data_IF_418806884245
#
_entry.id   IF_418806884245
#
_cell.length_a   1.000
_cell.length_b   1.000
_cell.length_c   1.000
_cell.angle_alpha   90.00
_cell.angle_beta   90.00
_cell.angle_gamma   90.00
#
_symmetry.space_group_name_H-M   'P 1'
#
loop_
_entity.id
_entity.type
_entity.pdbx_description
1 polymer ?
#
# COMPACT_ATOMS: atom_id res chain seq x y z
N UNK A 1 22.41 -2.28 4.55
CA UNK A 1 21.88 -1.81 3.63
C UNK A 1 22.31 -2.01 2.49
N UNK A 2 23.54 -1.69 1.93
CA UNK A 2 23.80 -1.06 0.76
C UNK A 2 23.83 -2.18 -0.20
N UNK A 3 24.03 -3.56 -0.16
CA UNK A 3 23.70 -4.72 -0.75
C UNK A 3 22.17 -4.68 -1.39
N UNK A 4 21.46 -4.88 -0.68
CA UNK A 4 19.80 -4.41 -0.76
C UNK A 4 19.40 -3.92 -1.25
N UNK A 5 19.47 -2.21 -0.97
CA UNK A 5 19.19 -1.18 -1.47
C UNK A 5 20.09 -0.80 -2.98
N UNK A 6 21.28 -2.06 -3.56
CA UNK A 6 22.27 -1.87 -4.92
C UNK A 6 21.17 -3.04 -5.54
N UNK A 7 20.89 -4.07 -5.25
CA UNK A 7 20.12 -4.98 -5.63
C UNK A 7 19.03 -4.29 -6.03
N UNK A 8 18.10 -3.79 -4.97
CA UNK A 8 16.28 -3.00 -5.41
C UNK A 8 16.59 -1.45 -6.33
N UNK A 9 18.42 -1.09 -6.88
CA UNK A 9 18.13 0.20 -7.14
C UNK A 9 18.36 -0.01 -8.33
N UNK A 10 19.09 -1.24 -8.76
CA UNK A 10 19.10 -1.62 -10.40
C UNK A 10 17.77 -2.17 -10.98
N UNK A 11 16.77 -2.96 -9.86
CA UNK A 11 15.33 -2.98 -10.34
C UNK A 11 14.27 -1.78 -10.37
N UNK A 12 14.82 -0.43 -9.69
CA UNK A 12 14.11 1.05 -9.72
C UNK A 12 15.18 1.67 -11.23
N UNK A 13 16.51 1.87 -11.01
CA UNK A 13 16.87 2.51 -11.87
C UNK A 13 16.22 2.10 -13.40
N UNK A 14 16.04 0.82 -13.43
CA UNK A 14 15.53 0.56 -14.96
C UNK A 14 13.99 0.94 -15.35
N UNK A 15 13.37 1.41 -14.22
CA UNK A 15 12.23 1.75 -14.52
C UNK A 15 11.82 3.29 -15.19
N UNK A 16 13.21 4.17 -14.37
CA UNK A 16 13.23 5.50 -14.88
C UNK A 16 13.66 5.72 -16.26
N UNK A 17 14.32 4.96 -17.23
CA UNK A 17 14.73 5.03 -18.72
C UNK A 17 14.06 5.21 -19.25
N UNK A 18 12.45 3.83 -19.29
CA UNK A 18 11.50 4.42 -20.02
C UNK A 18 10.52 6.02 -20.05
N UNK A 19 10.76 6.40 -19.40
CA UNK A 19 10.20 7.92 -18.68
C UNK A 19 10.16 9.40 -19.37
N UNK A 20 11.52 8.97 -20.24
CA UNK A 20 11.82 10.38 -20.50
C UNK A 20 12.02 10.87 -22.08
N UNK A 21 11.27 9.99 -23.04
CA UNK A 21 10.77 10.03 -23.98
C UNK A 21 9.18 9.92 -24.75
N UNK A 22 9.08 11.47 -24.21
CA UNK A 22 7.48 11.88 -24.95
C UNK A 22 7.44 13.72 -24.31
N UNK A 23 8.19 14.52 -24.27
CA UNK A 23 7.66 15.70 -24.01
C UNK A 23 6.96 16.71 -25.47
N UNK A 24 5.46 16.39 -25.35
CA UNK A 24 4.87 16.93 -26.19
C UNK A 24 4.15 18.13 -25.66
N UNK A 25 3.97 19.09 -26.31
CA UNK A 25 4.43 20.42 -25.90
C UNK A 25 2.73 21.12 -25.95
N UNK A 26 1.72 20.87 -25.13
CA UNK A 26 0.47 21.52 -25.44
C UNK A 26 0.27 22.41 -24.52
N UNK A 27 0.25 23.89 -25.12
CA UNK A 27 -0.14 25.37 -24.29
C UNK A 27 -1.03 25.36 -22.94
N UNK A 28 -0.62 26.45 -22.52
CA UNK A 28 -1.80 27.07 -21.69
C UNK A 28 -2.23 27.96 -22.07
N UNK A 29 -3.44 27.91 -22.02
CA UNK A 29 -4.23 28.99 -22.13
C UNK A 29 -4.90 29.21 -20.39
N UNK A 30 -4.50 30.83 -20.15
CA UNK A 30 -4.91 31.41 -18.80
C UNK A 30 -7.11 31.69 -19.11
N UNK A 31 -6.83 31.74 -17.87
CA UNK A 31 -8.63 32.21 -17.75
C UNK A 31 -8.35 32.70 -16.42
N UNK A 32 -8.05 34.35 -16.11
CA UNK A 32 -8.13 35.32 -15.37
C UNK A 32 -9.74 35.75 -15.37
N UNK A 33 -10.14 36.33 -14.36
CA UNK A 33 -10.63 37.23 -13.89
C UNK A 33 -12.61 37.04 -14.02
N UNK A 34 -13.15 36.88 -12.53
CA UNK A 34 -14.52 37.99 -12.73
C UNK A 34 -14.73 37.67 -11.19
N UNK A 35 -14.45 38.64 -10.26
CA UNK A 35 -15.00 38.34 -9.01
C UNK A 35 -15.55 39.37 -9.48
N UNK A 36 -16.93 39.56 -8.73
CA UNK A 36 -18.07 40.85 -8.38
C UNK A 36 -19.23 40.07 -7.30
N UNK A 37 -19.10 40.93 -6.40
CA UNK A 37 -19.70 41.45 -5.45
C UNK A 37 -21.49 40.90 -5.71
N UNK A 38 -22.24 40.74 -4.19
CA UNK A 38 -23.14 41.00 -3.71
C UNK A 38 -23.34 40.80 -2.09
N UNK A 39 -23.13 41.78 -1.36
CA UNK A 39 -23.33 42.07 -0.14
C UNK A 39 -24.90 42.08 0.16
N UNK A 40 -25.61 41.08 1.04
CA UNK A 40 -26.57 41.29 1.19
C UNK A 40 -27.01 41.39 2.67
N UNK A 41 -27.28 42.54 3.19
CA UNK A 41 -27.79 42.59 4.77
C UNK A 41 -28.57 41.78 5.12
N UNK A 42 -29.15 41.13 5.79
CA UNK A 42 -29.93 40.58 6.23
C UNK A 42 -30.09 40.96 8.10
N UNK A 43 -30.91 41.56 8.90
CA UNK A 43 -30.82 42.31 10.14
C UNK A 43 -31.15 41.07 10.89
N UNK A 44 -30.77 41.02 12.25
CA UNK A 44 -31.13 40.67 13.15
C UNK A 44 -32.62 40.29 13.84
N UNK A 45 -33.13 39.39 14.03
CA UNK A 45 -33.80 39.17 15.13
C UNK A 45 -33.68 38.16 15.85
N UNK A 46 -33.66 38.13 17.32
CA UNK A 46 -34.49 38.20 18.05
C UNK A 46 -34.43 36.27 18.92
N UNK A 47 -34.02 36.82 20.25
CA UNK A 47 -32.89 35.75 21.03
C UNK A 47 -34.06 34.75 21.53
N UNK A 48 -33.65 33.43 21.93
CA UNK A 48 -33.96 32.22 23.01
C UNK A 48 -32.80 31.85 23.30
N UNK A 49 -32.21 31.91 24.44
CA UNK A 49 -31.15 31.43 25.20
C UNK A 49 -31.50 30.03 25.56
N UNK A 50 -31.09 29.38 25.32
CA UNK A 50 -31.10 27.52 25.77
C UNK A 50 -29.94 27.32 26.05
N UNK A 51 -29.95 27.33 27.46
CA UNK A 51 -28.83 27.45 28.70
C UNK A 51 -28.45 25.88 28.42
N UNK A 52 -27.64 25.16 27.13
CA UNK A 52 -27.46 24.09 27.49
C UNK A 52 -26.36 23.97 28.84
N UNK A 53 -26.43 22.64 29.55
CA UNK A 53 -25.73 22.39 30.73
C UNK A 53 -24.12 21.93 30.35
N UNK A 54 -23.78 22.82 31.42
CA UNK A 54 -21.99 22.24 31.45
C UNK A 54 -22.26 20.78 31.70
N UNK A 55 -22.04 20.04 30.68
CA UNK A 55 -20.95 18.87 30.15
C UNK A 55 -20.08 18.49 30.82
N UNK A 56 -19.16 18.04 32.54
CA UNK A 56 -17.91 17.79 32.94
C UNK A 56 -17.09 18.24 31.76
N UNK A 57 -15.67 18.74 32.21
CA UNK A 57 -14.76 18.74 31.89
C UNK A 57 -13.84 17.46 31.98
N UNK A 58 -14.59 16.34 31.10
CA UNK A 58 -13.20 15.02 31.13
C UNK A 58 -11.82 15.68 30.92
N UNK A 59 -10.79 15.29 31.96
CA UNK A 59 -9.95 16.00 31.77
C UNK A 59 -9.27 15.44 30.00
N UNK A 60 -8.61 16.63 29.08
CA UNK A 60 -8.53 15.69 28.21
C UNK A 60 -7.24 14.12 28.58
N UNK A 61 -7.43 13.20 28.00
CA UNK A 61 -6.63 11.53 27.66
C UNK A 61 -5.51 12.42 27.01
N UNK A 62 -4.63 12.57 26.83
CA UNK A 62 -3.59 12.58 26.41
C UNK A 62 -3.10 11.71 25.87
N UNK A 63 -3.81 11.84 24.26
CA UNK A 63 -3.75 10.79 22.96
C UNK A 63 -2.60 10.18 22.98
N UNK A 64 -1.98 8.97 23.36
CA UNK A 64 -0.86 8.56 23.00
C UNK A 64 -0.41 8.60 21.33
N UNK A 65 0.57 9.91 20.96
CA UNK A 65 1.09 9.79 19.74
C UNK A 65 1.81 8.90 19.44
N UNK A 66 2.41 7.85 18.17
CA UNK A 66 3.44 7.49 18.25
C UNK A 66 4.21 8.34 16.87
N UNK A 67 5.34 7.46 16.54
CA UNK A 67 6.30 8.77 15.80
C UNK A 67 5.64 8.88 14.30
N UNK A 68 4.64 8.37 13.94
CA UNK A 68 3.73 8.96 12.83
C UNK A 68 3.46 10.49 12.92
N UNK A 69 3.23 11.08 14.09
CA UNK A 69 2.81 12.49 13.97
C UNK A 69 3.81 13.52 13.78
N UNK A 70 5.08 13.23 13.66
CA UNK A 70 6.41 13.78 13.02
C UNK A 70 6.02 13.80 11.33
N UNK A 71 5.45 12.90 10.69
CA UNK A 71 5.59 12.50 9.08
C UNK A 71 4.98 13.67 8.61
N UNK A 72 4.82 13.80 7.33
CA UNK A 72 4.45 15.01 6.70
C UNK A 72 2.79 14.17 5.81
N UNK A 73 3.15 13.13 5.53
CA UNK A 73 1.59 12.42 5.02
C UNK A 73 0.84 12.44 5.84
N UNK A 74 -0.21 13.24 4.56
CA UNK A 74 -1.74 13.03 5.61
C UNK A 74 -2.13 11.96 5.65
N UNK A 75 -1.89 10.62 4.79
CA UNK A 75 -2.28 9.02 5.41
C UNK A 75 -1.58 8.77 6.53
N UNK A 76 -0.37 8.95 6.76
CA UNK A 76 0.22 8.48 7.91
C UNK A 76 -0.39 9.35 9.26
N UNK A 77 -0.20 10.35 8.70
CA UNK A 77 -0.56 11.46 10.08
C UNK A 77 -2.09 10.92 10.72
N UNK A 78 -3.16 10.31 10.06
CA UNK A 78 -4.07 9.67 10.35
C UNK A 78 -4.22 8.58 11.36
N UNK A 79 -3.25 7.71 11.44
CA UNK A 79 -2.51 6.78 11.82
C UNK A 79 -1.41 7.47 13.58
N UNK A 80 -1.31 8.40 13.48
CA UNK A 80 -0.54 8.78 14.59
C UNK A 80 -1.11 8.73 15.92
N UNK A 81 -2.39 8.65 16.31
CA UNK A 81 -2.97 8.91 17.20
C UNK A 81 -3.53 6.65 17.51
N UNK A 82 -3.23 6.04 16.57
CA UNK A 82 -3.47 4.55 17.13
C UNK A 82 -2.57 4.22 18.08
N UNK A 83 -3.30 2.73 18.88
CA UNK A 83 -2.54 2.30 20.09
C UNK A 83 -1.27 1.44 19.30
N UNK A 84 -1.40 0.89 18.18
CA UNK A 84 -0.23 0.35 17.60
C UNK A 84 1.18 1.39 17.63
N UNK A 85 1.97 1.50 18.29
CA UNK A 85 3.25 1.70 18.41
C UNK A 85 3.83 1.43 16.47
N UNK A 86 3.45 2.66 15.66
CA UNK A 86 4.04 2.83 14.78
C UNK A 86 5.10 3.14 14.54
N UNK A 87 5.99 2.55 13.28
CA UNK A 87 7.32 3.39 12.63
C UNK A 87 7.37 4.06 11.61
N UNK A 88 7.41 4.75 11.34
CA UNK A 88 8.08 5.53 9.69
C UNK A 88 8.90 4.24 9.52
N UNK A 89 9.19 4.15 7.36
CA UNK A 89 9.72 3.62 6.70
C UNK A 89 11.33 4.17 7.13
N UNK A 90 12.16 3.64 7.70
CA UNK A 90 13.78 4.20 7.67
C UNK A 90 14.14 3.35 9.03
N UNK A 91 15.71 3.71 9.69
CA UNK A 91 16.38 2.89 9.66
C UNK A 91 16.49 2.85 11.35
N UNK A 92 15.69 4.01 12.16
CA UNK A 92 15.21 3.56 13.67
C UNK A 92 14.47 2.01 13.63
N UNK A 93 13.53 1.98 12.80
CA UNK A 93 12.44 0.75 12.68
C UNK A 93 13.76 -0.33 12.74
N UNK A 94 14.38 -0.41 11.90
CA UNK A 94 15.36 -1.70 11.06
C UNK A 94 16.17 -1.87 12.29
N UNK A 95 16.61 -0.88 13.19
CA UNK A 95 17.82 -1.30 13.83
C UNK A 95 16.92 -1.67 15.35
N UNK A 96 15.88 -1.11 15.67
CA UNK A 96 14.79 -1.82 16.51
C UNK A 96 14.67 -3.55 16.42
N UNK A 97 13.91 -3.51 15.27
CA UNK A 97 13.77 -4.68 14.58
C UNK A 97 15.09 -5.63 14.93
N UNK A 98 16.50 -5.01 14.62
CA UNK A 98 17.48 -6.40 14.50
C UNK A 98 17.86 -6.20 15.86
N UNK A 99 18.06 -4.87 16.68
CA UNK A 99 18.27 -5.10 18.49
C UNK A 99 17.41 -6.30 19.15
N UNK A 100 16.10 -6.35 18.86
CA UNK A 100 14.85 -6.63 19.72
C UNK A 100 15.04 -8.35 19.18
N UNK A 101 15.69 -8.28 17.69
CA UNK A 101 15.34 -9.78 17.34
C UNK A 101 13.91 -10.15 16.76
N UNK A 102 12.91 -8.84 16.67
CA UNK A 102 11.62 -8.86 16.37
C UNK A 102 11.29 -8.61 14.62
N UNK A 103 9.91 -9.69 14.32
CA UNK A 103 9.91 -9.34 12.75
C UNK A 103 9.48 -8.15 12.70
N UNK A 104 9.46 -7.69 11.47
CA UNK A 104 8.73 -6.70 11.11
C UNK A 104 7.26 -6.81 10.53
N UNK A 105 6.45 -5.82 10.91
CA UNK A 105 5.22 -6.02 10.56
C UNK A 105 5.19 -4.90 9.35
N UNK A 106 4.82 -4.98 8.09
CA UNK A 106 4.81 -3.39 7.39
C UNK A 106 3.63 -3.69 6.52
N UNK A 107 3.07 -2.63 7.14
CA UNK A 107 1.71 -1.85 6.67
C UNK A 107 1.90 -1.29 5.35
N UNK A 108 1.39 -1.41 4.26
CA UNK A 108 1.29 -0.04 3.30
C UNK A 108 0.39 0.06 2.40
N UNK A 109 -0.13 1.19 2.59
CA UNK A 109 -1.72 2.12 1.87
C UNK A 109 -1.15 3.45 1.33
N UNK A 110 -2.55 4.10 1.26
CA UNK A 110 -2.85 5.70 0.66
C UNK A 110 -3.75 5.77 1.04
N UNK A 111 -4.01 7.26 0.83
CA UNK A 111 -4.89 8.27 1.21
C UNK A 111 -6.45 7.78 0.79
N UNK A 112 -6.34 7.44 -0.37
CA UNK A 112 -7.74 7.18 -1.06
C UNK A 112 -8.33 5.86 -0.61
N UNK A 113 -7.20 4.60 -0.27
CA UNK A 113 -7.65 3.23 -0.44
C UNK A 113 -8.90 3.03 0.51
N UNK A 114 -10.17 2.22 0.07
CA UNK A 114 -11.25 1.72 1.38
C UNK A 114 -11.05 0.46 2.13
N UNK A 115 -10.25 -0.16 1.41
CA UNK A 115 -9.72 -1.34 2.54
C UNK A 115 -8.80 -0.89 3.45
N UNK A 116 -7.76 -0.16 3.26
CA UNK A 116 -6.93 0.42 4.29
C UNK A 116 -7.54 0.64 5.33
N UNK A 117 -8.39 2.02 5.39
CA UNK A 117 -9.50 2.69 6.46
C UNK A 117 -10.16 1.31 6.89
N UNK A 118 -10.82 0.33 6.29
CA UNK A 118 -11.37 -0.26 6.92
C UNK A 118 -10.85 -1.15 8.03
N UNK A 119 -9.54 -1.87 7.66
CA UNK A 119 -8.17 -2.57 8.27
C UNK A 119 -8.03 -1.16 9.51
N UNK A 120 -7.82 -0.41 9.60
CA UNK A 120 -7.71 0.62 10.29
C UNK A 120 -8.79 0.85 11.27
N UNK A 121 -9.64 0.67 10.90
CA UNK A 121 -10.82 0.86 12.04
C UNK A 121 -11.03 -0.42 13.02
N UNK A 122 -11.28 -1.63 12.33
CA UNK A 122 -11.08 -2.85 12.26
C UNK A 122 -10.01 -3.09 13.66
N UNK A 123 -8.84 -3.25 13.46
CA UNK A 123 -7.43 -3.97 13.79
C UNK A 123 -6.92 -2.83 14.37
N UNK A 124 -6.42 -1.58 13.42
CA UNK A 124 -4.86 -1.33 13.81
C UNK A 124 -5.54 0.06 15.08
N UNK A 125 -7.00 0.29 15.34
CA UNK A 125 -7.05 1.50 16.13
C UNK A 125 -7.73 0.21 17.19
N UNK A 126 -7.65 -1.26 17.43
CA UNK A 126 -7.71 -1.92 18.38
C UNK A 126 -6.94 -2.83 19.28
N UNK A 127 -6.71 -2.07 20.75
CA UNK A 127 -5.89 -1.91 21.36
C UNK A 127 -5.41 -3.75 21.95
N UNK A 128 -6.09 -4.81 21.93
CA UNK A 128 -5.31 -5.77 21.97
C UNK A 128 -4.89 -6.44 20.86
N UNK A 129 -5.00 -5.56 19.66
CA UNK A 129 -4.11 -6.35 18.47
C UNK A 129 -2.92 -5.73 18.60
N UNK A 130 -3.28 -3.77 18.84
CA UNK A 130 -1.81 -3.30 19.32
C UNK A 130 -0.72 -3.63 20.11
N UNK A 131 -1.48 -4.65 21.15
CA UNK A 131 -0.60 -5.26 22.05
C UNK A 131 0.42 -6.37 21.96
N UNK A 132 -0.62 -7.08 20.62
CA UNK A 132 -0.04 -8.44 20.03
C UNK A 132 1.36 -7.73 19.28
N UNK A 133 0.88 -6.85 18.42
CA UNK A 133 2.28 -6.10 17.68
C UNK A 133 2.92 -5.51 18.36
N UNK A 134 2.75 -4.56 19.68
CA UNK A 134 3.50 -4.71 20.35
C UNK A 134 5.04 -5.58 20.64
N UNK A 135 4.07 -6.16 21.64
CA UNK A 135 4.81 -7.45 21.89
C UNK A 135 5.76 -8.13 21.05
N UNK A 136 5.32 -8.30 20.01
CA UNK A 136 5.89 -9.50 19.06
C UNK A 136 6.46 -8.95 17.58
N UNK A 137 6.16 -7.48 17.22
CA UNK A 137 6.43 -6.79 16.08
C UNK A 137 7.29 -5.94 16.08
N UNK A 138 8.29 -5.06 15.41
CA UNK A 138 8.27 -3.99 14.85
C UNK A 138 7.63 -3.15 14.02
N UNK A 139 6.55 -2.60 13.71
CA UNK A 139 5.45 -2.34 13.20
C UNK A 139 6.08 -1.15 12.58
N UNK A 140 5.68 -0.92 10.94
CA UNK A 140 5.36 0.05 9.72
C UNK A 140 4.52 0.52 8.88
N UNK A 141 4.33 2.04 8.91
CA UNK A 141 3.42 2.05 8.57
C UNK A 141 4.17 3.03 7.03
N UNK A 142 3.47 2.83 5.75
CA UNK A 142 4.39 3.12 4.75
C UNK A 142 2.99 4.06 3.61
N UNK A 143 3.26 5.40 3.42
CA UNK A 143 2.13 6.04 2.43
C UNK A 143 3.08 5.45 0.64
N UNK A 144 2.55 4.33 0.32
CA UNK A 144 2.68 4.46 -0.68
C UNK A 144 2.88 5.51 -2.11
N UNK A 145 2.02 6.58 -1.79
CA UNK A 145 2.25 7.82 -2.59
C UNK A 145 3.68 8.25 -2.30
N UNK A 146 4.10 8.36 -1.19
CA UNK A 146 5.65 9.17 -0.90
C UNK A 146 6.58 8.16 -0.96
N UNK A 147 6.44 6.99 -1.16
CA UNK A 147 7.07 5.31 -1.28
C UNK A 147 6.82 4.80 -1.93
N UNK A 148 7.09 4.47 -3.15
CA UNK A 148 5.79 4.00 -4.51
C UNK A 148 7.53 2.52 -5.04
N UNK A 149 8.74 2.74 -4.18
CA UNK A 149 9.79 2.20 -4.52
C UNK A 149 9.74 0.89 -3.92
N UNK A 150 8.90 1.03 -2.34
CA UNK A 150 8.67 0.07 -1.06
C UNK A 150 7.52 -0.51 -1.63
N UNK A 151 6.43 0.12 -1.84
CA UNK A 151 5.35 -0.48 -2.26
C UNK A 151 5.55 -1.66 -3.58
N UNK A 152 6.25 -1.23 -4.56
CA UNK A 152 6.59 -2.03 -5.89
C UNK A 152 7.20 -3.36 -5.61
N UNK A 153 7.89 -3.15 -4.64
CA UNK A 153 9.23 -4.02 -4.09
C UNK A 153 7.97 -5.79 -3.53
N UNK A 154 7.51 -5.23 -2.56
CA UNK A 154 6.88 -5.84 -1.41
C UNK A 154 5.58 -6.02 -2.50
N UNK A 155 5.20 -5.50 -2.74
CA UNK A 155 3.67 -5.77 -4.21
C UNK A 155 4.30 -6.90 -5.03
N UNK A 156 5.49 -6.53 -5.80
CA UNK A 156 5.84 -8.01 -6.16
C UNK A 156 6.29 -9.26 -5.58
N UNK A 157 6.46 -9.63 -4.53
CA UNK A 157 6.72 -10.31 -3.45
C UNK A 157 4.69 -10.67 -3.65
N UNK A 158 4.02 -10.22 -2.88
CA UNK A 158 2.49 -10.56 -2.41
C UNK A 158 1.91 -11.30 -4.04
N UNK A 159 2.07 -10.77 -5.08
CA UNK A 159 1.84 -11.01 -6.22
C UNK A 159 2.40 -12.43 -6.79
N UNK A 160 3.76 -12.62 -6.76
CA UNK A 160 4.44 -13.93 -6.65
C UNK A 160 4.34 -15.06 -6.20
N UNK A 161 3.54 -14.67 -4.54
CA UNK A 161 3.19 -15.70 -3.74
C UNK A 161 2.07 -16.32 -3.56
N UNK A 162 1.24 -15.61 -3.99
CA UNK A 162 -0.41 -15.74 -4.13
C UNK A 162 -1.21 -15.59 -5.68
N UNK A 163 -0.71 -15.20 -6.15
CA UNK A 163 -1.28 -15.11 -7.82
C UNK A 163 -2.18 -13.70 -7.71
N UNK A 164 -2.46 -13.04 -6.87
CA UNK A 164 -2.66 -11.75 -6.85
C UNK A 164 -2.41 -10.13 -5.43
N UNK A 165 -2.75 -9.28 -5.77
CA UNK A 165 -2.51 -8.21 -5.04
C UNK A 165 -3.31 -7.04 -5.01
N UNK A 166 -2.57 -6.21 -3.55
CA UNK A 166 -4.03 -5.16 -3.42
C UNK A 166 -3.27 -4.53 -2.38
N UNK A 167 -4.00 -3.30 -1.67
CA UNK A 167 -3.97 -2.50 -0.84
C UNK A 167 -5.23 -3.15 0.50
N UNK A 168 -4.71 -3.01 1.33
CA UNK A 168 -3.96 -2.52 2.28
C UNK A 168 -2.80 -3.95 2.40
N UNK A 169 -1.39 -3.88 2.04
CA UNK A 169 -0.62 -4.24 1.86
C UNK A 169 -0.02 -4.65 3.12
N UNK A 170 -0.05 -6.46 3.44
CA UNK A 170 0.32 -6.46 4.96
C UNK A 170 1.44 -7.37 4.93
N UNK A 171 2.73 -6.94 5.03
CA UNK A 171 3.65 -8.38 4.84
C UNK A 171 4.44 -8.41 6.11
N UNK A 172 5.07 -9.59 6.44
CA UNK A 172 5.92 -9.52 7.39
C UNK A 172 7.27 -10.04 7.47
N UNK A 173 8.22 -9.06 7.31
CA UNK A 173 10.00 -9.40 6.90
C UNK A 173 10.28 -9.30 8.15
N UNK A 174 11.54 -10.45 7.86
CA UNK A 174 12.58 -10.37 8.59
C UNK A 174 13.40 -9.19 9.32
N UNK A 175 14.32 -8.93 10.23
CA UNK A 175 15.01 -7.74 10.55
C UNK A 175 15.81 -7.11 9.58
N UNK A 176 16.30 -8.60 8.39
CA UNK A 176 16.71 -7.80 7.24
C UNK A 176 15.98 -7.15 5.89
N UNK A 177 14.87 -6.87 6.50
CA UNK A 177 13.84 -6.83 4.89
C UNK A 177 13.47 -7.97 4.37
N UNK A 178 13.96 -9.11 4.50
CA UNK A 178 13.56 -10.47 3.15
C UNK A 178 12.06 -10.59 4.15
N UNK A 179 11.03 -10.77 2.96
CA UNK A 179 9.85 -11.19 3.16
C UNK A 179 9.64 -12.48 3.28
N UNK A 180 8.31 -12.84 4.23
CA UNK A 180 8.28 -14.34 4.46
C UNK A 180 6.92 -15.04 4.23
N UNK A 181 6.14 -13.96 4.69
CA UNK A 181 4.63 -13.95 4.76
C UNK A 181 3.66 -12.38 4.08
N UNK A 182 3.16 -12.55 3.15
CA UNK A 182 2.20 -11.23 3.06
C UNK A 182 0.62 -11.70 2.31
N UNK A 183 0.11 -10.41 2.82
CA UNK A 183 -1.07 -10.63 2.52
C UNK A 183 -2.39 -9.29 2.20
N UNK A 184 -3.34 -9.61 1.48
CA UNK A 184 -3.40 -7.69 1.77
C UNK A 184 -4.39 -7.18 2.76
N UNK A 185 -5.51 -7.82 2.94
CA UNK A 185 -7.21 -7.39 4.05
C UNK A 185 -6.87 -8.80 4.77
N UNK A 186 -6.72 -8.26 6.26
CA UNK A 186 -6.93 -9.42 7.39
C UNK A 186 -8.14 -8.93 8.48
N UNK A 187 -9.14 -9.71 8.54
CA UNK A 187 -10.28 -9.36 9.15
C UNK A 187 -9.66 -9.37 10.44
N UNK A 188 -10.34 -8.41 11.47
CA UNK A 188 -10.35 -8.46 13.52
C UNK A 188 -10.88 -9.83 13.57
N UNK A 189 -11.58 -10.60 12.94
CA UNK A 189 -12.32 -11.95 13.63
C UNK A 189 -11.68 -13.10 12.54
N UNK A 190 -11.72 -14.29 13.25
CA UNK A 190 -12.02 -15.56 12.88
C UNK A 190 -13.11 -15.63 12.11
N UNK A 191 -12.91 -16.31 10.56
CA UNK A 191 -14.19 -16.52 10.18
C UNK A 191 -14.12 -17.86 9.29
N UNK A 192 -15.08 -18.46 8.65
CA UNK A 192 -14.99 -19.91 8.18
C UNK A 192 -13.82 -19.81 7.00
N UNK A 193 -13.32 -20.80 7.22
CA UNK A 193 -11.83 -20.90 6.48
C UNK A 193 -10.84 -19.59 6.10
N UNK A 194 -10.83 -18.25 7.35
CA UNK A 194 -10.17 -17.65 6.72
C UNK A 194 -9.76 -17.04 8.47
N UNK A 195 -8.77 -17.18 9.14
CA UNK A 195 -8.15 -16.70 9.78
C UNK A 195 -8.08 -15.60 10.22
N UNK A 196 -8.37 -14.76 11.31
CA UNK A 196 -8.52 -13.19 11.45
C UNK A 196 -6.96 -12.86 11.54
N UNK A 197 -7.02 -11.47 11.95
CA UNK A 197 -5.56 -10.90 12.13
C UNK A 197 -4.60 -10.96 13.31
N UNK A 198 -5.26 -11.08 14.55
CA UNK A 198 -4.72 -12.26 15.98
C UNK A 198 -4.05 -13.18 15.62
N UNK A 199 -5.12 -14.14 14.78
CA UNK A 199 -4.49 -15.40 15.04
C UNK A 199 -3.36 -15.78 14.13
N UNK A 200 -3.38 -15.17 12.85
CA UNK A 200 -2.05 -14.72 12.23
C UNK A 200 -1.03 -14.32 12.46
N UNK A 201 -1.27 -12.82 13.74
CA UNK A 201 0.29 -12.35 14.35
C UNK A 201 0.54 -13.74 15.45
N UNK A 202 -0.48 -14.28 16.27
CA UNK A 202 0.16 -15.08 17.16
C UNK A 202 0.32 -15.81 16.55
N UNK A 203 0.35 -16.58 15.53
CA UNK A 203 0.64 -17.96 14.69
C UNK A 203 2.17 -17.86 14.28
N UNK A 204 2.42 -16.42 13.60
CA UNK A 204 3.72 -15.87 12.94
C UNK A 204 4.87 -15.77 14.15
N UNK A 205 4.19 -15.01 15.07
CA UNK A 205 5.14 -14.87 16.53
C UNK A 205 5.75 -16.31 17.27
N UNK A 206 4.74 -17.36 17.42
CA UNK A 206 5.02 -18.72 17.84
C UNK A 206 5.79 -19.46 16.87
N UNK A 207 5.74 -19.08 15.45
CA UNK A 207 6.68 -19.54 14.74
C UNK A 207 8.16 -19.19 14.49
N UNK A 208 7.72 -17.76 15.08
CA UNK A 208 9.37 -17.03 15.15
C UNK A 208 10.05 -17.44 15.97
N UNK A 209 9.59 -17.69 17.09
CA UNK A 209 10.42 -18.13 18.36
C UNK A 209 10.56 -19.55 18.56
N UNK A 210 10.14 -20.59 17.72
CA UNK A 210 10.04 -21.76 17.53
C UNK A 210 11.44 -22.05 16.91
N UNK A 211 11.41 -21.32 15.40
CA UNK A 211 12.10 -21.73 13.94
C UNK A 211 12.50 -20.46 13.32
N UNK A 212 13.00 -19.76 13.82
CA UNK A 212 13.34 -18.28 13.73
C UNK A 212 14.25 -18.82 12.13
N UNK A 213 15.43 -19.64 12.16
CA UNK A 213 16.28 -20.07 11.13
C UNK A 213 15.83 -20.79 9.94
N UNK A 214 14.79 -21.22 10.56
CA UNK A 214 13.74 -21.80 8.87
C UNK A 214 13.21 -21.17 8.05
N UNK A 215 12.25 -19.88 9.13
CA UNK A 215 11.86 -18.28 8.74
C UNK A 215 13.04 -17.98 7.87
N UNK A 216 14.36 -17.61 8.21
CA UNK A 216 15.11 -16.75 7.47
C UNK A 216 15.71 -17.41 5.98
N UNK A 217 15.84 -18.61 6.43
CA UNK A 217 16.24 -19.62 4.79
C UNK A 217 15.10 -19.58 3.90
N UNK A 218 14.04 -19.39 4.02
CA UNK A 218 12.63 -19.50 3.68
C UNK A 218 12.66 -18.71 2.63
N UNK A 219 12.87 -17.18 3.94
CA UNK A 219 13.01 -15.47 3.31
C UNK A 219 13.82 -15.38 2.02
N UNK A 220 14.98 -15.95 2.82
CA UNK A 220 16.14 -15.84 1.65
C UNK A 220 15.61 -16.26 -0.18
N UNK A 221 15.49 -17.79 0.17
CA UNK A 221 15.12 -18.18 -0.95
C UNK A 221 13.91 -18.12 -1.75
N UNK A 222 12.56 -17.42 -1.78
CA UNK A 222 11.80 -16.44 -1.92
C UNK A 222 12.63 -15.32 -2.41
N UNK A 223 13.40 -14.25 -1.91
CA UNK A 223 13.99 -13.20 -2.09
C UNK A 223 14.78 -13.38 -3.72
N UNK A 224 15.89 -14.82 -3.64
CA UNK A 224 16.27 -15.69 -4.68
C UNK A 224 15.64 -15.63 -5.59
N UNK A 225 14.44 -16.24 -5.55
CA UNK A 225 13.42 -16.56 -6.72
C UNK A 225 12.85 -15.61 -7.11
N UNK A 226 12.58 -14.07 -7.11
CA UNK A 226 11.89 -12.71 -7.21
C UNK A 226 13.19 -12.36 -8.18
N UNK A 227 14.28 -12.25 -7.13
CA UNK A 227 15.31 -11.46 -8.15
C UNK A 227 15.72 -12.15 -9.61
N UNK A 228 15.23 -13.38 -9.15
CA UNK A 228 15.49 -14.46 -10.96
C UNK A 228 14.69 -14.05 -11.84
N UNK A 229 13.28 -13.90 -11.45
CA UNK A 229 12.50 -13.14 -11.98
C UNK A 229 12.24 -11.81 -12.62
N UNK A 230 13.14 -10.83 -12.10
CA UNK A 230 13.22 -9.72 -12.54
C UNK A 230 14.57 -10.03 -13.32
N UNK A 231 15.37 -10.40 -13.53
CA UNK A 231 16.56 -10.41 -14.24
C UNK A 231 15.93 -11.03 -15.53
N UNK A 232 15.55 -12.22 -15.54
CA UNK A 232 14.84 -12.39 -16.86
C UNK A 232 13.88 -12.28 -17.37
N UNK A 233 13.19 -10.79 -16.69
CA UNK A 233 12.48 -9.67 -17.45
C UNK A 233 13.22 -8.47 -17.40
N UNK A 234 14.55 -8.47 -17.36
CA UNK A 234 15.42 -7.74 -18.04
C UNK A 234 16.48 -7.94 -19.26
N UNK A 235 15.95 -9.14 -19.60
CA UNK A 235 16.74 -9.77 -20.46
C UNK A 235 16.01 -10.36 -22.00
N UNK A 236 15.15 -10.10 -21.90
CA UNK A 236 14.50 -9.88 -22.67
C UNK A 236 14.06 -8.58 -23.54
N UNK A 237 15.86 -8.43 -24.43
CA UNK A 237 15.71 -7.31 -25.97
C UNK A 237 15.46 -5.95 -24.99
N UNK A 238 16.55 -5.01 -26.00
CA UNK A 238 16.58 -3.99 -25.83
C UNK A 238 15.03 -3.04 -26.78
N UNK A 239 14.01 -3.53 -26.47
CA UNK A 239 13.02 -2.43 -26.98
C UNK A 239 11.59 -2.60 -26.17
N UNK A 240 11.08 -1.86 -26.26
CA UNK A 240 9.36 -1.74 -25.79
C UNK A 240 9.20 -3.08 -26.94
N UNK A 241 7.81 -4.19 -26.18
CA UNK A 241 7.60 -5.27 -26.68
C UNK A 241 6.70 -4.92 -28.52
N UNK A 242 7.04 -5.30 -28.93
CA UNK A 242 6.86 -5.43 -31.03
C UNK A 242 4.69 -5.08 -30.61
N UNK A 243 4.42 -5.08 -31.55
CA UNK A 243 3.32 -5.00 -31.70
C UNK A 243 2.28 -5.87 -32.20
N UNK A 244 3.44 -6.88 -32.18
CA UNK A 244 2.59 -8.67 -32.23
C UNK A 244 2.41 -8.58 -30.77
N UNK A 245 3.19 -8.74 -29.81
CA UNK A 245 2.73 -8.50 -28.15
C UNK A 245 1.43 -7.55 -27.81
N UNK A 246 1.58 -6.63 -28.24
CA UNK A 246 0.32 -5.55 -27.78
C UNK A 246 -1.06 -6.57 -28.43
N UNK A 247 -1.00 -7.29 -29.92
CA UNK A 247 -1.74 -7.70 -30.15
C UNK A 247 -2.33 -8.91 -29.67
N UNK A 248 -1.49 -9.61 -29.11
CA UNK A 248 -1.67 -10.99 -28.52
C UNK A 248 -2.32 -10.43 -27.01
N UNK A 249 -2.18 -9.88 -26.93
CA UNK A 249 -2.53 -8.65 -25.11
C UNK A 249 -3.69 -8.53 -25.98
N UNK A 250 -3.91 -7.60 -26.43
CA UNK A 250 -5.64 -7.45 -26.49
C UNK A 250 -6.38 -8.77 -26.90
N UNK A 251 -6.00 -9.76 -27.53
CA UNK A 251 -6.93 -10.93 -28.26
C UNK A 251 -6.86 -11.73 -25.94
N UNK A 252 -6.17 -11.87 -25.40
CA UNK A 252 -6.30 -11.93 -24.43
C UNK A 252 -7.07 -11.54 -23.18
N UNK A 253 -7.16 -10.17 -23.70
CA UNK A 253 -8.15 -9.44 -22.76
C UNK A 253 -9.56 -9.21 -23.42
N UNK A 254 -9.56 -9.38 -24.78
CA UNK A 254 -10.68 -9.59 -25.39
C UNK A 254 -11.28 -10.63 -25.13
N UNK A 255 -10.82 -11.51 -25.13
CA UNK A 255 -11.37 -13.34 -24.29
C UNK A 255 -11.80 -13.07 -23.15
N UNK A 256 -11.48 -11.47 -21.71
CA UNK A 256 -11.90 -11.92 -20.65
C UNK A 256 -12.95 -11.01 -20.67
N UNK A 257 -14.13 -10.47 -21.80
CA UNK A 257 -14.56 -9.05 -21.75
C UNK A 257 -15.56 -10.10 -21.33
N UNK A 258 -16.34 -9.55 -19.66
CA UNK A 258 -17.47 -9.65 -19.31
C UNK A 258 -18.72 -8.96 -20.44
N UNK A 259 -19.67 -9.27 -20.94
CA UNK A 259 -20.54 -8.54 -21.74
C UNK A 259 -21.65 -8.18 -21.07
N UNK A 260 -22.15 -8.62 -19.89
CA UNK A 260 -23.33 -8.54 -19.41
C UNK A 260 -23.35 -7.47 -18.44
N UNK A 261 -21.76 -7.29 -17.74
CA UNK A 261 -21.67 -6.48 -16.48
C UNK A 261 -20.48 -5.47 -16.92
N UNK A 262 -19.71 -5.57 -18.29
CA UNK A 262 -18.70 -5.22 -18.41
C UNK A 262 -17.23 -5.18 -17.90
N UNK A 263 -16.57 -4.86 -18.08
CA UNK A 263 -15.06 -4.89 -17.48
C UNK A 263 -14.56 -5.83 -18.38
N UNK A 264 -13.67 -6.66 -17.66
CA UNK A 264 -12.69 -7.70 -17.47
C UNK A 264 -12.68 -8.91 -16.70
N UNK A 265 -12.53 -10.12 -16.85
CA UNK A 265 -12.74 -11.28 -15.76
C UNK A 265 -13.90 -11.22 -14.73
N UNK A 266 -13.35 -11.93 -13.90
CA UNK A 266 -14.49 -12.16 -12.60
C UNK A 266 -14.22 -10.87 -11.99
N UNK A 267 -15.31 -10.73 -10.93
CA UNK A 267 -15.56 -10.00 -9.71
C UNK A 267 -14.54 -10.26 -8.82
N UNK A 268 -14.18 -9.24 -7.81
CA UNK A 268 -14.37 -7.62 -8.48
C UNK A 268 -13.22 -6.87 -10.04
N UNK A 269 -13.91 -5.94 -10.49
CA UNK A 269 -13.65 -5.81 -12.01
C UNK A 269 -13.02 -3.90 -11.39
N UNK A 270 -11.64 -4.01 -11.35
CA UNK A 270 -11.24 -3.06 -11.17
C UNK A 270 -10.53 -2.29 -12.42
N UNK A 271 -10.55 -0.85 -12.89
CA UNK A 271 -10.31 -0.53 -14.04
C UNK A 271 -8.51 -0.73 -14.14
N UNK A 272 -8.27 -1.55 -15.29
CA UNK A 272 -6.52 -1.47 -14.73
C UNK A 272 -5.96 -0.46 -15.97
N UNK A 273 -5.36 0.54 -15.85
CA UNK A 273 -4.66 1.70 -16.59
C UNK A 273 -4.02 0.82 -18.10
N UNK A 274 -3.44 -0.49 -17.95
CA UNK A 274 -2.64 -1.26 -19.07
C UNK A 274 -3.77 -1.93 -19.66
N UNK A 275 -4.59 -2.43 -19.37
CA UNK A 275 -5.61 -3.08 -19.82
C UNK A 275 -6.74 -2.07 -20.63
N UNK A 276 -6.93 -0.74 -20.23
CA UNK A 276 -6.97 0.32 -20.74
C UNK A 276 -6.61 0.97 -22.30
N UNK A 277 -5.47 0.81 -21.77
CA UNK A 277 -4.43 1.23 -23.29
C UNK A 277 -4.16 0.57 -24.12
N UNK A 278 -3.91 -1.17 -23.55
CA UNK A 278 -4.09 -1.44 -25.22
C UNK A 278 -5.64 -1.46 -25.96
N UNK A 279 -6.33 -1.75 -25.53
CA UNK A 279 -7.69 -1.27 -26.11
C UNK A 279 -7.95 0.39 -26.90
N UNK A 280 -7.17 1.31 -26.21
CA UNK A 280 -7.13 2.20 -26.90
C UNK A 280 -6.29 2.14 -28.27
N UNK A 281 -5.02 1.31 -27.65
CA UNK A 281 -4.18 1.29 -28.88
C UNK A 281 -4.94 0.64 -30.10
N UNK A 282 -5.44 -0.54 -30.02
CA UNK A 282 -7.04 -0.84 -31.02
C UNK A 282 -7.66 0.03 -31.77
N UNK A 283 -8.49 0.68 -30.96
CA UNK A 283 -9.31 2.08 -31.44
C UNK A 283 -8.58 2.57 -32.37
N UNK A 284 -7.10 3.11 -31.61
CA UNK A 284 -6.45 3.79 -32.68
C UNK A 284 -5.84 3.50 -34.09
N UNK A 285 -6.01 2.22 -33.97
CA UNK A 285 -5.81 1.35 -35.24
C UNK A 285 -4.13 0.85 -35.65
N UNK A 286 -3.68 1.01 -34.63
CA UNK A 286 -2.23 0.97 -34.43
C UNK A 286 -1.97 -0.82 -34.70
N UNK A 287 -3.34 -1.54 -33.90
CA UNK A 287 -3.20 -3.20 -33.85
C UNK A 287 -4.34 -3.71 -34.33
N UNK A 288 -4.45 -4.91 -35.69
CA UNK A 288 -5.43 -5.37 -36.29
C UNK A 288 -6.42 -6.31 -35.38
#
# INVERSE_FOLDING_TARGET
>A
MRTIMKAWLRVLLLSRRLLRSTSCAIGKREVTTLCRTSCIHFKRAGASTVTMATGADLPPVAKHQNRLAKEKSPYLLQHANNPVDWYPWGEEAFEKSRKENKPIFLSVGYSTCHWCHVMERESFENEDIAKILSEHFVSIKVDREERPDVDKVYMTFIQASQGGGGWPMSVFLTPELEPFLGGTYFPPEDHFNRPGFPTILRSIAKQWEKDEQGIRQKSAKVMAALQQMVEVASDEGEGPPGLNCVQKAYQALKAREDKQYGGFGSAPKFPQPGTISIGLQKLRGAIQ
#
